data_IF_204482438757
#
_entry.id   IF_204482438757
#
_cell.length_a   1.000
_cell.length_b   1.000
_cell.length_c   1.000
_cell.angle_alpha   90.00
_cell.angle_beta   90.00
_cell.angle_gamma   90.00
#
_symmetry.space_group_name_H-M   'P 1'
#
loop_
_entity.id
_entity.type
_entity.pdbx_description
1 polymer ?
#
# COMPACT_ATOMS: atom_id res chain seq x y z
N UNK A 1 -18.22 23.37 33.10
CA UNK A 1 -16.61 22.52 33.07
C UNK A 1 -17.34 21.66 32.19
N UNK A 2 -16.36 21.18 31.10
CA UNK A 2 -16.38 20.17 30.14
C UNK A 2 -15.60 18.61 30.59
N UNK A 3 -16.47 17.56 30.40
CA UNK A 3 -15.98 16.53 30.98
C UNK A 3 -15.24 15.71 30.25
N UNK A 4 -13.55 16.43 29.96
CA UNK A 4 -12.78 15.19 28.91
C UNK A 4 -12.67 13.59 29.85
N UNK A 5 -12.89 12.77 29.72
CA UNK A 5 -12.55 11.68 30.12
C UNK A 5 -11.15 11.24 30.11
N UNK A 6 -10.74 10.74 31.61
CA UNK A 6 -9.84 10.42 32.29
C UNK A 6 -8.53 10.26 31.06
N UNK A 7 -6.98 10.54 31.53
CA UNK A 7 -6.15 10.40 31.10
C UNK A 7 -5.53 9.43 30.22
N UNK A 8 -6.22 7.92 30.30
CA UNK A 8 -5.90 7.06 29.55
C UNK A 8 -6.75 6.81 28.29
N UNK A 9 -7.47 7.70 28.04
CA UNK A 9 -7.86 7.97 26.62
C UNK A 9 -7.06 8.22 24.95
N UNK A 10 -6.70 6.84 24.95
CA UNK A 10 -5.49 6.76 23.63
C UNK A 10 -6.02 7.76 22.46
N UNK A 11 -7.74 7.72 22.11
CA UNK A 11 -7.52 9.21 21.03
C UNK A 11 -7.73 10.41 21.24
N UNK A 12 -7.18 10.84 22.76
CA UNK A 12 -7.04 12.21 23.16
C UNK A 12 -5.65 12.18 23.73
N UNK A 13 -4.71 11.48 24.68
CA UNK A 13 -3.56 11.46 24.85
C UNK A 13 -2.90 9.72 23.80
N UNK A 14 -2.25 10.16 22.94
CA UNK A 14 -1.74 9.07 22.24
C UNK A 14 -0.40 8.70 22.95
N UNK A 15 0.02 7.51 22.82
CA UNK A 15 1.16 6.70 23.58
C UNK A 15 2.42 7.33 23.09
N UNK A 16 2.36 7.80 21.83
CA UNK A 16 3.49 8.62 20.83
C UNK A 16 2.88 10.21 20.85
N UNK A 17 3.75 11.54 21.40
CA UNK A 17 3.30 12.57 21.44
C UNK A 17 3.23 13.03 20.19
N UNK A 18 1.70 13.76 19.86
CA UNK A 18 1.86 14.37 18.68
C UNK A 18 2.94 15.37 18.64
N UNK A 19 3.20 15.24 17.09
CA UNK A 19 4.36 16.42 16.80
C UNK A 19 6.02 16.11 17.56
N UNK A 20 6.06 15.24 17.64
CA UNK A 20 7.49 14.40 18.22
C UNK A 20 8.33 13.80 17.11
N UNK A 21 9.08 13.62 16.79
CA UNK A 21 9.93 13.03 15.44
C UNK A 21 9.58 11.85 15.51
N UNK A 22 9.08 10.90 16.70
CA UNK A 22 8.83 9.62 16.68
C UNK A 22 7.38 9.51 16.12
N UNK A 23 6.25 10.05 16.04
CA UNK A 23 5.22 10.70 15.46
C UNK A 23 4.94 10.92 14.40
N UNK A 24 5.96 11.74 14.01
CA UNK A 24 5.86 12.27 12.21
C UNK A 24 6.36 10.95 11.45
N UNK A 25 7.93 10.18 12.12
CA UNK A 25 8.12 9.14 10.91
C UNK A 25 6.84 8.18 11.05
N UNK A 26 5.96 7.61 12.17
CA UNK A 26 4.91 6.93 12.21
C UNK A 26 3.55 7.27 11.09
N UNK A 27 3.66 8.50 11.52
CA UNK A 27 2.82 9.40 10.61
C UNK A 27 2.56 9.19 9.65
N UNK A 28 4.15 9.28 8.64
CA UNK A 28 4.65 9.01 7.50
C UNK A 28 3.87 8.00 6.68
N UNK A 29 4.11 7.08 7.62
CA UNK A 29 3.76 5.41 6.87
C UNK A 29 2.09 5.33 6.63
N UNK A 30 1.30 6.14 7.39
CA UNK A 30 -0.06 6.49 6.52
C UNK A 30 -0.31 6.85 5.11
N UNK A 31 0.44 8.00 4.72
CA UNK A 31 0.88 8.25 3.16
C UNK A 31 0.83 7.24 2.41
N UNK A 32 1.82 6.84 3.07
CA UNK A 32 2.65 5.21 2.02
C UNK A 32 1.11 4.40 1.93
N UNK A 33 0.81 4.13 2.60
CA UNK A 33 -1.32 2.86 2.75
C UNK A 33 -1.74 3.68 2.18
N UNK A 34 -2.38 4.92 2.07
CA UNK A 34 -3.49 5.82 1.47
C UNK A 34 -3.01 5.42 0.40
N UNK A 35 -1.85 5.63 -0.48
CA UNK A 35 -1.26 5.84 -2.13
C UNK A 35 -1.49 4.31 -2.72
N UNK A 36 -1.32 3.02 -1.41
CA UNK A 36 -1.21 1.71 -2.28
C UNK A 36 -3.08 1.52 -2.33
N UNK A 37 -3.47 2.16 -1.01
CA UNK A 37 -5.49 1.71 -1.12
C UNK A 37 -5.74 2.56 -2.54
N UNK A 38 -5.21 4.03 -2.72
CA UNK A 38 -5.50 4.64 -4.42
C UNK A 38 -5.25 3.97 -5.35
N UNK A 39 -4.10 3.35 -5.30
CA UNK A 39 -4.01 2.38 -6.78
C UNK A 39 -4.54 1.13 -6.66
N UNK A 40 -4.90 0.22 -5.89
CA UNK A 40 -5.94 -0.62 -5.46
C UNK A 40 -7.08 -0.52 -5.75
N UNK A 41 -8.04 0.84 -5.62
CA UNK A 41 -8.96 1.06 -5.63
C UNK A 41 -9.03 2.15 -7.51
N UNK A 42 -8.19 2.47 -7.80
CA UNK A 42 -8.51 3.20 -9.26
C UNK A 42 -7.93 2.26 -10.11
N UNK A 43 -6.41 1.71 -10.24
CA UNK A 43 -5.50 1.05 -10.72
C UNK A 43 -6.07 0.10 -11.72
N UNK A 44 -6.07 -0.62 -10.01
CA UNK A 44 -6.75 -2.31 -10.29
C UNK A 44 -8.11 -2.13 -10.63
N UNK A 45 -9.12 -1.27 -10.49
CA UNK A 45 -10.87 -0.83 -10.26
C UNK A 45 -11.14 -1.75 -9.81
N UNK A 46 -10.74 -1.82 -8.16
CA UNK A 46 -11.16 -2.84 -7.20
C UNK A 46 -12.89 -3.03 -7.61
N UNK A 47 -13.68 -1.95 -7.45
CA UNK A 47 -14.96 -1.53 -7.34
C UNK A 47 -15.82 -2.10 -8.55
N UNK A 48 -15.09 -2.10 -9.32
CA UNK A 48 -16.10 -2.27 -10.91
C UNK A 48 -15.71 -4.10 -11.05
N UNK A 49 -15.67 -4.80 -9.85
CA UNK A 49 -15.81 -6.51 -9.89
C UNK A 49 -17.27 -6.87 -9.84
N UNK A 50 -17.90 -5.38 -8.88
CA UNK A 50 -19.83 -5.67 -8.93
C UNK A 50 -19.84 -7.21 -7.58
N UNK A 51 -18.33 -7.94 -7.29
CA UNK A 51 -19.19 -9.31 -6.71
C UNK A 51 -20.23 -8.78 -5.35
N UNK A 52 -20.86 -10.13 -5.48
CA UNK A 52 -21.61 -10.27 -3.95
C UNK A 52 -21.60 -10.62 -2.95
N UNK A 53 -20.51 -12.19 -3.28
CA UNK A 53 -19.72 -12.41 -2.17
C UNK A 53 -18.79 -12.05 -1.36
N UNK A 54 -18.47 -11.63 -0.31
CA UNK A 54 -17.66 -11.15 0.27
C UNK A 54 -16.00 -12.49 -0.37
N UNK A 55 -15.99 -13.35 0.25
CA UNK A 55 -15.07 -14.58 -0.50
C UNK A 55 -14.23 -14.14 -1.75
N UNK A 56 -15.17 -13.52 -2.98
CA UNK A 56 -14.66 -13.20 -4.14
C UNK A 56 -13.73 -12.10 -3.60
N UNK A 57 -14.61 -11.10 -3.17
CA UNK A 57 -13.90 -9.52 -2.70
C UNK A 57 -12.66 -9.85 -2.34
N UNK A 58 -12.28 -11.14 -1.38
CA UNK A 58 -10.96 -11.38 -0.16
C UNK A 58 -10.01 -11.93 -1.57
N UNK A 59 -10.86 -12.75 -2.98
CA UNK A 59 -9.41 -12.98 -3.68
C UNK A 59 -8.56 -11.85 -4.35
N UNK A 60 -10.46 -11.18 -4.87
CA UNK A 60 -9.50 -10.20 -5.81
C UNK A 60 -8.96 -8.78 -5.19
N UNK A 61 -9.02 -8.74 -3.79
CA UNK A 61 -7.75 -7.73 -2.95
C UNK A 61 -6.94 -8.58 -2.80
N UNK A 62 -6.29 -9.55 -2.54
CA UNK A 62 -4.86 -10.46 -2.33
C UNK A 62 -4.82 -10.77 -3.66
N UNK A 63 -5.43 -10.96 -4.50
CA UNK A 63 -4.65 -10.74 -5.85
C UNK A 63 -3.87 -9.45 -6.81
N UNK A 64 -5.17 -8.42 -6.47
CA UNK A 64 -4.54 -7.05 -6.40
C UNK A 64 -3.42 -6.66 -5.79
N UNK A 65 -2.86 -6.79 -4.66
CA UNK A 65 -1.70 -6.78 -3.82
C UNK A 65 -0.90 -7.30 -4.17
N UNK A 66 -1.15 -8.37 -4.93
CA UNK A 66 0.17 -9.35 -5.27
C UNK A 66 0.63 -9.16 -6.45
N UNK A 67 0.03 -8.44 -7.62
CA UNK A 67 0.38 -7.35 -8.68
C UNK A 67 0.52 -6.23 -8.05
N UNK A 68 0.65 -5.54 -7.42
CA UNK A 68 1.11 -4.28 -7.05
C UNK A 68 2.15 -4.47 -6.11
N UNK A 69 2.79 -5.63 -5.75
CA UNK A 69 3.39 -5.73 -4.90
C UNK A 69 4.69 -6.17 -6.20
N UNK A 70 4.13 -6.80 -7.43
CA UNK A 70 5.12 -7.61 -8.13
C UNK A 70 5.63 -6.04 -9.29
N UNK A 71 4.57 -5.56 -9.10
CA UNK A 71 5.29 -4.05 -10.31
C UNK A 71 6.15 -2.97 -9.55
N UNK A 72 5.75 -3.20 -7.99
CA UNK A 72 7.15 -2.31 -6.80
C UNK A 72 8.18 -3.41 -7.35
N UNK A 73 8.22 -4.45 -7.14
CA UNK A 73 9.52 -5.13 -7.24
C UNK A 73 10.59 -4.73 -8.91
N UNK A 74 9.34 -5.07 -9.76
CA UNK A 74 10.04 -4.92 -11.70
C UNK A 74 10.38 -3.24 -11.30
N UNK A 75 9.71 -2.30 -10.73
CA UNK A 75 10.47 -1.25 -10.65
C UNK A 75 11.27 -1.01 -9.50
N UNK A 76 11.84 -1.59 -8.86
CA UNK A 76 13.12 -1.54 -8.03
C UNK A 76 14.21 -2.20 -8.50
N UNK A 77 14.19 -3.26 -9.61
CA UNK A 77 14.91 -3.96 -9.83
C UNK A 77 14.81 -3.70 -11.46
N UNK A 78 14.30 -2.40 -11.83
CA UNK A 78 14.19 -2.28 -13.56
C UNK A 78 15.41 -1.85 -14.06
N UNK A 79 16.65 -1.89 -13.37
CA UNK A 79 18.06 -1.22 -13.43
C UNK A 79 19.01 -3.09 -13.91
N UNK A 80 18.33 -3.45 -13.04
CA UNK A 80 19.11 -5.32 -12.72
C UNK A 80 18.68 -5.85 -14.12
N UNK A 81 17.49 -5.54 -14.39
CA UNK A 81 16.63 -6.17 -15.96
C UNK A 81 17.13 -5.49 -16.94
N UNK A 82 17.77 -4.46 -17.25
CA UNK A 82 18.36 -4.07 -18.91
C UNK A 82 18.86 -4.90 -19.62
N UNK A 83 19.48 -5.57 -19.09
CA UNK A 83 20.16 -6.60 -20.13
C UNK A 83 19.50 -8.06 -20.16
N UNK A 84 18.43 -8.43 -19.61
CA UNK A 84 17.13 -8.97 -19.58
C UNK A 84 17.03 -9.70 -21.04
N UNK A 85 16.42 -8.34 -21.88
CA UNK A 85 16.13 -8.68 -22.95
C UNK A 85 17.91 -9.26 -23.96
N UNK A 86 18.53 -8.93 -23.64
CA UNK A 86 19.88 -9.85 -24.77
C UNK A 86 20.28 -10.68 -24.24
N UNK A 87 19.50 -11.02 -22.60
CA UNK A 87 20.05 -12.52 -22.55
C UNK A 87 18.70 -14.07 -22.60
N UNK A 88 17.76 -13.15 -23.31
CA UNK A 88 16.35 -13.90 -23.36
C UNK A 88 16.53 -14.37 -25.10
N UNK A 89 16.36 -13.13 -25.62
CA UNK A 89 15.90 -13.24 -27.10
C UNK A 89 17.52 -13.57 -27.72
N UNK A 90 17.95 -14.09 -28.79
CA UNK A 90 18.80 -14.69 -29.31
C UNK A 90 19.31 -13.31 -30.19
N UNK A 91 20.31 -12.62 -30.27
CA UNK A 91 20.86 -11.85 -31.29
C UNK A 91 20.47 -12.34 -32.79
N UNK A 92 19.06 -11.48 -33.17
CA UNK A 92 19.27 -11.41 -34.67
C UNK A 92 20.28 -11.19 -35.61
N UNK A 93 20.71 -12.12 -36.46
CA UNK A 93 22.02 -11.93 -37.39
C UNK A 93 21.63 -11.18 -38.17
#
# INVERSE_FOLDING_TARGET
TYHTHSKDNLRLFTKTPRDSEKWKVIYKRRTSIERSNKREKIDYKLESGRHRSTKVWYVRIYAIMICQHMDAWFSHQKESFKDLKSWIFPQTA
#
